data_IF_448271928309
#
_entry.id   IF_448271928309
#
_cell.length_a   1.000
_cell.length_b   1.000
_cell.length_c   1.000
_cell.angle_alpha   90.00
_cell.angle_beta   90.00
_cell.angle_gamma   90.00
#
_symmetry.space_group_name_H-M   'P 1'
#
loop_
_entity.id
_entity.type
_entity.pdbx_description
1 polymer ?
#
# COMPACT_ATOMS: atom_id res chain seq x y z
N UNK A 1 10.83 -20.34 19.47
CA UNK A 1 9.27 -20.39 18.76
C UNK A 1 8.67 -18.91 18.50
N UNK A 2 9.13 -19.50 17.52
CA UNK A 2 8.66 -17.85 16.13
C UNK A 2 7.36 -18.28 15.32
N UNK A 3 6.48 -17.79 16.06
CA UNK A 3 4.97 -17.20 15.89
C UNK A 3 5.12 -16.51 14.33
N UNK A 4 4.62 -17.68 13.30
CA UNK A 4 3.99 -17.36 11.90
C UNK A 4 3.07 -15.97 12.04
N UNK A 5 2.74 -15.22 12.43
CA UNK A 5 1.39 -14.75 11.98
C UNK A 5 0.98 -14.43 10.44
N UNK A 6 0.02 -14.78 10.38
CA UNK A 6 -0.67 -15.47 9.62
C UNK A 6 -0.65 -13.99 8.86
N UNK A 7 0.09 -13.40 7.88
CA UNK A 7 -0.30 -12.53 6.76
C UNK A 7 -1.74 -12.07 6.18
N UNK A 8 -2.63 -11.93 6.85
CA UNK A 8 -3.74 -11.53 6.62
C UNK A 8 -4.04 -11.08 5.50
N UNK A 9 -4.78 -11.60 4.39
CA UNK A 9 -4.77 -10.99 2.83
C UNK A 9 -5.54 -10.53 2.70
N UNK A 10 -5.84 -9.21 2.87
CA UNK A 10 -7.42 -8.15 2.01
C UNK A 10 -8.24 -9.00 1.51
N UNK A 11 -9.57 -8.83 1.88
CA UNK A 11 -10.61 -10.03 0.98
C UNK A 11 -11.01 -8.44 0.23
N UNK A 12 -11.18 -9.51 -1.15
CA UNK A 12 -11.48 -8.95 -2.48
C UNK A 12 -12.75 -7.61 -2.31
N UNK A 13 -13.70 -8.21 -0.93
CA UNK A 13 -14.63 -7.69 -0.78
C UNK A 13 -14.69 -6.21 0.29
N UNK A 14 -13.49 -6.04 1.03
CA UNK A 14 -12.98 -5.20 1.45
C UNK A 14 -12.23 -3.79 0.45
N UNK A 15 -11.35 -4.87 -0.47
CA UNK A 15 -10.84 -4.09 -1.73
C UNK A 15 -11.75 -3.19 -2.28
N UNK A 16 -13.11 -3.57 -2.86
CA UNK A 16 -14.33 -3.38 -3.30
C UNK A 16 -15.12 -2.18 -2.62
N UNK A 17 -15.01 -2.44 -1.20
CA UNK A 17 -15.58 -1.54 0.03
C UNK A 17 -14.88 -0.23 -0.30
N UNK A 18 -13.76 -0.23 0.04
CA UNK A 18 -12.99 0.87 0.39
C UNK A 18 -12.62 2.03 -1.09
N UNK A 19 -12.95 1.03 -2.36
CA UNK A 19 -12.82 2.11 -3.57
C UNK A 19 -14.06 2.78 -3.79
N UNK A 20 -15.09 2.31 -3.38
CA UNK A 20 -16.52 2.68 -3.22
C UNK A 20 -16.30 3.96 -2.57
N UNK A 21 -16.21 3.59 -1.14
CA UNK A 21 -15.46 4.72 -0.03
C UNK A 21 -14.92 5.93 -0.72
N UNK A 22 -13.42 5.75 -1.29
CA UNK A 22 -12.67 6.49 -1.85
C UNK A 22 -13.53 7.57 -3.03
N UNK A 23 -14.38 6.56 -3.84
CA UNK A 23 -15.16 7.27 -4.98
C UNK A 23 -16.59 8.30 -4.17
N UNK A 24 -17.12 7.86 -3.23
CA UNK A 24 -17.96 9.00 -2.35
C UNK A 24 -17.44 9.81 -1.94
N UNK A 25 -16.36 9.48 -0.95
CA UNK A 25 -15.50 10.84 -0.88
C UNK A 25 -14.70 11.87 -1.72
N UNK A 26 -14.30 10.97 -2.79
CA UNK A 26 -13.38 11.84 -3.61
C UNK A 26 -14.77 12.76 -3.99
N UNK A 27 -15.73 12.18 -4.68
CA UNK A 27 -16.94 13.09 -5.29
C UNK A 27 -17.52 13.96 -4.62
N UNK A 28 -18.14 13.57 -3.29
CA UNK A 28 -18.74 14.69 -2.16
C UNK A 28 -17.59 15.65 -2.23
N UNK A 29 -16.14 15.55 -1.96
CA UNK A 29 -15.36 16.98 -1.94
C UNK A 29 -15.66 17.80 -3.30
N UNK A 30 -15.39 16.99 -4.48
CA UNK A 30 -15.47 17.85 -5.68
C UNK A 30 -17.24 18.98 -6.12
N UNK A 31 -17.82 18.02 -4.92
CA UNK A 31 -19.57 18.64 -5.05
C UNK A 31 -19.26 19.80 -3.95
N UNK A 32 -18.75 19.64 -3.03
CA UNK A 32 -18.51 20.58 -2.39
C UNK A 32 -17.76 21.85 -2.63
N UNK A 33 -16.81 21.57 -3.38
CA UNK A 33 -16.12 22.41 -4.70
C UNK A 33 -16.80 22.92 -5.27
N UNK A 34 -18.06 22.94 -5.86
CA UNK A 34 -18.72 22.94 -6.74
C UNK A 34 -19.73 24.14 -6.49
N UNK A 35 -20.18 23.84 -4.97
CA UNK A 35 -21.24 24.70 -4.27
C UNK A 35 -20.54 25.79 -3.54
N UNK A 36 -19.12 25.70 -3.57
CA UNK A 36 -18.96 26.85 -2.77
C UNK A 36 -18.82 28.11 -3.48
N UNK A 37 -19.59 29.31 -3.22
CA UNK A 37 -19.67 30.67 -3.36
C UNK A 37 -18.17 31.69 -3.73
N UNK A 38 -17.31 30.71 -4.99
CA UNK A 38 -16.36 31.57 -4.91
C UNK A 38 -15.96 31.66 -6.17
N UNK A 39 -15.26 32.71 -6.95
CA UNK A 39 -14.85 32.66 -8.32
C UNK A 39 -14.21 31.83 -9.27
N UNK A 40 -14.54 31.81 -10.19
CA UNK A 40 -14.18 30.58 -11.17
C UNK A 40 -12.98 30.15 -10.99
N UNK A 41 -12.28 30.87 -11.12
CA UNK A 41 -10.66 30.80 -10.74
C UNK A 41 -10.10 30.27 -9.66
N UNK A 42 -10.38 30.70 -8.41
CA UNK A 42 -10.19 30.18 -7.35
C UNK A 42 -10.96 28.89 -7.19
N UNK A 43 -11.78 28.61 -7.65
CA UNK A 43 -12.51 27.10 -7.98
C UNK A 43 -11.94 26.10 -8.43
N UNK A 44 -11.07 26.58 -10.25
CA UNK A 44 -10.26 25.88 -10.95
C UNK A 44 -8.97 25.42 -10.28
N UNK A 45 -8.74 26.50 -9.28
CA UNK A 45 -7.24 26.12 -8.38
C UNK A 45 -7.33 25.12 -7.70
N UNK A 46 -8.40 25.09 -6.80
CA UNK A 46 -9.17 24.45 -5.82
C UNK A 46 -8.93 22.65 -6.46
N UNK A 47 -9.91 22.56 -7.48
CA UNK A 47 -9.91 22.01 -8.22
C UNK A 47 -8.77 21.04 -8.79
N UNK A 48 -7.69 21.68 -9.55
CA UNK A 48 -5.95 20.83 -10.20
C UNK A 48 -5.37 20.39 -8.78
N UNK A 49 -5.38 21.30 -7.55
CA UNK A 49 -5.07 20.80 -6.43
C UNK A 49 -5.17 19.58 -5.53
N UNK A 50 -6.55 19.76 -6.10
CA UNK A 50 -7.69 18.35 -5.49
C UNK A 50 -6.38 17.04 -6.06
N UNK A 51 -7.12 16.92 -7.26
CA UNK A 51 -6.77 16.04 -8.28
C UNK A 51 -5.00 15.83 -8.32
N UNK A 52 -4.09 16.82 -8.32
CA UNK A 52 -3.15 16.35 -7.94
C UNK A 52 -2.35 15.75 -6.66
N UNK A 53 -3.44 16.67 -5.73
CA UNK A 53 -3.15 16.03 -4.17
C UNK A 53 -3.36 14.13 -3.97
N UNK A 54 -4.56 14.04 -5.04
CA UNK A 54 -5.02 12.24 -4.90
C UNK A 54 -4.40 11.38 -5.63
N UNK A 55 -3.62 12.04 -7.08
CA UNK A 55 -2.80 11.47 -7.80
C UNK A 55 -1.93 11.30 -7.40
N UNK A 56 -0.64 12.36 -6.42
CA UNK A 56 0.48 11.73 -5.73
C UNK A 56 0.21 10.81 -4.35
N UNK A 57 -0.53 10.92 -3.64
CA UNK A 57 -1.34 9.86 -2.88
C UNK A 57 -1.13 8.67 -3.08
N UNK A 58 -1.55 8.57 -4.46
CA UNK A 58 -1.90 7.43 -4.79
C UNK A 58 -0.22 6.47 -5.22
N UNK A 59 0.52 7.64 -6.03
CA UNK A 59 1.91 7.11 -6.16
C UNK A 59 2.80 6.94 -5.02
N UNK A 60 2.74 7.64 -3.84
CA UNK A 60 3.46 7.39 -2.92
C UNK A 60 2.84 6.47 -1.68
N UNK A 61 1.22 5.77 -2.18
CA UNK A 61 0.89 4.34 -1.47
C UNK A 61 1.28 3.13 -2.06
N UNK A 62 1.66 2.94 -3.85
CA UNK A 62 2.44 2.52 -4.64
C UNK A 62 3.75 2.10 -4.03
N UNK A 63 4.37 3.00 -3.68
CA UNK A 63 5.79 3.42 -3.23
C UNK A 63 5.80 2.62 -1.97
N UNK A 64 4.92 2.82 -1.26
CA UNK A 64 5.43 2.44 0.04
C UNK A 64 4.89 0.89 0.02
N UNK A 65 3.26 0.00 -0.85
CA UNK A 65 3.48 -1.53 -0.97
C UNK A 65 4.64 -1.98 -1.95
N UNK A 66 5.61 -1.31 -2.66
CA UNK A 66 6.01 -1.70 -3.47
C UNK A 66 7.45 -2.34 -2.28
N UNK A 67 7.60 -1.25 -1.48
CA UNK A 67 8.48 -1.23 -0.69
C UNK A 67 8.29 -2.29 0.69
N UNK A 68 7.07 -2.58 0.65
CA UNK A 68 6.67 -3.90 1.86
C UNK A 68 6.83 -5.17 1.33
N UNK A 69 6.07 -5.07 -0.68
CA UNK A 69 6.44 -6.03 -1.05
C UNK A 69 8.39 -6.90 -1.25
N UNK A 70 9.01 -5.78 -1.49
CA UNK A 70 10.78 -5.75 -1.53
C UNK A 70 11.22 -6.21 -0.03
N UNK A 71 10.51 -6.00 1.18
CA UNK A 71 11.42 -6.18 2.03
C UNK A 71 10.63 -7.74 2.56
N UNK A 72 9.33 -8.33 2.46
CA UNK A 72 8.66 -9.71 2.44
C UNK A 72 9.63 -10.69 1.41
N UNK A 73 10.15 -10.11 0.31
CA UNK A 73 10.97 -10.96 -0.81
C UNK A 73 12.24 -11.19 0.02
N UNK A 74 13.18 -10.53 0.40
CA UNK A 74 14.02 -10.23 1.16
C UNK A 74 14.38 -11.46 2.34
N UNK A 75 13.49 -11.11 2.89
CA UNK A 75 13.31 -11.96 4.65
C UNK A 75 13.42 -13.59 3.97
N UNK A 76 12.32 -14.24 2.92
CA UNK A 76 12.22 -15.26 2.03
C UNK A 76 13.52 -15.62 1.78
N UNK A 77 14.27 -14.61 1.11
CA UNK A 77 15.59 -15.16 0.39
C UNK A 77 16.53 -15.56 1.57
N UNK A 78 16.85 -14.76 2.54
CA UNK A 78 17.25 -14.57 3.84
C UNK A 78 17.20 -15.71 4.26
N UNK A 79 16.16 -16.37 4.80
CA UNK A 79 15.90 -17.66 5.11
C UNK A 79 16.12 -18.91 4.17
N UNK A 80 15.90 -19.13 2.86
CA UNK A 80 16.34 -20.02 2.25
C UNK A 80 17.86 -19.86 2.20
N UNK A 81 18.46 -18.85 2.23
CA UNK A 81 20.20 -18.84 2.17
C UNK A 81 20.57 -19.38 3.43
N UNK A 82 20.31 -19.02 4.72
CA UNK A 82 20.31 -19.95 6.23
C UNK A 82 20.11 -21.02 5.85
N UNK A 83 18.79 -21.68 5.23
CA UNK A 83 18.84 -22.66 5.83
C UNK A 83 19.93 -23.74 4.75
N UNK A 84 20.86 -23.15 3.37
CA UNK A 84 21.34 -23.46 2.52
C UNK A 84 22.41 -23.60 3.37
N UNK A 85 22.55 -22.83 4.28
CA UNK A 85 24.07 -22.92 4.72
C UNK A 85 23.79 -23.77 5.79
N UNK A 86 23.02 -23.67 6.53
CA UNK A 86 22.76 -25.10 8.04
C UNK A 86 22.90 -26.14 7.20
N UNK A 87 22.28 -26.85 5.99
CA UNK A 87 22.73 -27.89 5.27
C UNK A 87 24.02 -28.00 4.71
N UNK A 88 24.40 -26.98 4.89
CA UNK A 88 25.95 -28.07 3.87
C UNK A 88 27.38 -27.13 5.29
N UNK A 89 27.04 -26.92 5.88
CA UNK A 89 27.52 -27.23 7.27
C UNK A 89 26.91 -27.34 8.72
N UNK A 90 26.29 -28.88 7.87
CA UNK A 90 25.91 -29.43 8.94
C UNK A 90 26.74 -30.47 10.31
N UNK A 91 26.58 -29.59 11.81
CA UNK A 91 27.52 -30.00 12.58
C UNK A 91 27.37 -31.10 13.28
N UNK A 92 26.23 -31.61 12.95
CA UNK A 92 25.03 -32.91 13.43
C UNK A 92 26.07 -34.69 13.24
N UNK A 93 26.36 -34.30 12.21
CA UNK A 93 26.69 -35.98 11.01
C UNK A 93 28.41 -36.13 11.93
N UNK A 94 29.18 -35.52 12.80
CA UNK A 94 30.50 -35.59 13.48
C UNK A 94 29.94 -36.13 14.24
N UNK A 95 29.68 -36.81 15.08
CA UNK A 95 28.83 -37.70 16.39
C UNK A 95 28.62 -39.57 15.56
#
# INVERSE_FOLDING_TARGET
>A
MSTSEPVSKATAAYYIQSAIAFGVSFGSTLLGIVYLPLTTWQRGFLAVCMVFLVTSCFNLAKCVRDAHETQQVRHRIDEARLDKMFVEHNPLKTA
#
